data_IF_707884942586
#
_entry.id   IF_707884942586
#
_cell.length_a   1.000
_cell.length_b   1.000
_cell.length_c   1.000
_cell.angle_alpha   90.00
_cell.angle_beta   90.00
_cell.angle_gamma   90.00
#
_symmetry.space_group_name_H-M   'P 1'
#
loop_
_entity.id
_entity.type
_entity.pdbx_description
1 polymer ?
#
# COMPACT_ATOMS: atom_id res chain seq x y z
N UNK A 1 -18.29 8.00 -13.10
CA UNK A 1 -18.14 8.34 -12.02
C UNK A 1 -17.45 7.55 -10.99
N UNK A 2 -16.67 9.02 -10.17
CA UNK A 2 -16.05 8.48 -8.44
C UNK A 2 -16.86 8.74 -7.50
N UNK A 3 -17.50 7.68 -6.81
CA UNK A 3 -17.92 7.45 -5.69
C UNK A 3 -17.16 6.78 -4.44
N UNK A 4 -16.11 6.55 -4.45
CA UNK A 4 -15.61 6.47 -3.23
C UNK A 4 -15.21 7.02 -2.42
N UNK A 5 -15.08 6.83 -1.06
CA UNK A 5 -14.31 7.53 0.22
C UNK A 5 -12.61 7.38 -0.06
N UNK A 6 -12.58 8.47 1.22
CA UNK A 6 -10.55 8.82 1.76
C UNK A 6 -10.93 7.86 2.90
N UNK A 7 -9.67 7.16 2.12
CA UNK A 7 -9.06 6.09 3.33
C UNK A 7 -7.80 6.35 4.03
N UNK A 8 -7.11 6.47 4.98
CA UNK A 8 -5.98 6.81 6.10
C UNK A 8 -5.43 5.15 6.80
N UNK A 9 -4.87 4.96 6.60
CA UNK A 9 -3.35 3.85 6.70
C UNK A 9 -2.65 4.28 7.80
N UNK A 10 -2.79 3.82 8.77
CA UNK A 10 -1.27 4.19 9.73
C UNK A 10 -0.68 2.77 9.91
N UNK A 11 0.30 2.61 10.60
CA UNK A 11 1.49 2.24 11.02
C UNK A 11 1.71 0.89 9.91
N UNK A 12 2.31 1.48 8.63
CA UNK A 12 2.53 0.71 7.16
C UNK A 12 3.61 0.01 7.71
N UNK A 13 4.57 0.12 8.23
CA UNK A 13 5.83 -0.62 8.67
C UNK A 13 5.67 -1.35 9.63
N UNK A 14 4.53 -1.80 10.00
CA UNK A 14 4.71 -3.02 10.97
C UNK A 14 3.61 -3.96 10.62
N UNK A 15 2.81 -3.99 8.98
CA UNK A 15 2.43 -4.91 8.68
C UNK A 15 2.72 -6.01 9.10
N UNK A 16 1.98 -7.22 9.13
CA UNK A 16 2.02 -8.39 9.15
C UNK A 16 2.10 -9.27 8.13
N UNK A 17 2.88 -9.94 7.57
CA UNK A 17 3.15 -11.39 6.13
C UNK A 17 3.07 -12.16 7.02
N UNK A 18 2.87 -13.25 6.18
CA UNK A 18 2.34 -14.66 6.38
C UNK A 18 4.05 -15.44 6.15
N UNK A 19 4.55 -16.25 6.56
CA UNK A 19 5.71 -17.09 6.76
C UNK A 19 6.82 -15.98 6.52
N UNK A 20 7.64 -17.00 5.44
CA UNK A 20 8.96 -16.28 4.63
C UNK A 20 8.90 -15.11 3.83
N UNK A 21 7.90 -14.60 3.68
CA UNK A 21 7.50 -13.60 2.73
C UNK A 21 8.51 -12.57 2.61
N UNK A 22 8.76 -12.11 3.74
CA UNK A 22 9.60 -10.97 3.72
C UNK A 22 11.06 -10.90 2.61
N UNK A 23 11.47 -12.47 3.21
CA UNK A 23 12.49 -12.63 2.00
C UNK A 23 12.35 -13.35 0.88
N UNK A 24 10.96 -13.99 0.50
CA UNK A 24 10.57 -14.60 -0.65
C UNK A 24 9.66 -13.78 -1.60
N UNK A 25 9.30 -12.81 -1.51
CA UNK A 25 8.00 -11.67 -2.36
C UNK A 25 9.49 -11.06 -2.73
N UNK A 26 9.72 -11.01 -3.90
CA UNK A 26 10.35 -10.14 -5.12
C UNK A 26 9.50 -9.05 -5.67
N UNK A 27 9.62 -7.68 -5.46
CA UNK A 27 9.27 -6.91 -6.15
C UNK A 27 10.25 -6.63 -7.88
N UNK A 28 9.82 -6.69 -8.82
CA UNK A 28 10.60 -6.32 -9.94
C UNK A 28 10.13 -5.13 -10.44
N UNK A 29 11.28 -4.53 -11.30
CA UNK A 29 10.76 -3.57 -12.21
C UNK A 29 11.66 -3.13 -12.72
N UNK A 30 11.64 -2.55 -14.48
CA UNK A 30 12.26 -2.42 -15.61
C UNK A 30 12.61 -0.27 -15.49
N UNK A 31 13.56 -0.03 -15.87
CA UNK A 31 13.60 1.37 -16.16
C UNK A 31 13.15 1.84 -17.83
N UNK A 32 13.40 0.64 -19.04
CA UNK A 32 13.24 0.25 -20.03
C UNK A 32 14.49 0.47 -21.26
N UNK A 33 15.66 0.83 -20.60
CA UNK A 33 16.85 0.85 -21.00
C UNK A 33 17.57 -0.60 -20.36
N UNK A 34 18.50 -0.97 -21.71
CA UNK A 34 19.56 -2.26 -21.17
C UNK A 34 20.35 -2.06 -19.48
N UNK A 35 20.25 -3.42 -19.31
CA UNK A 35 21.00 -3.52 -17.84
C UNK A 35 19.73 -2.50 -16.71
N UNK A 36 19.05 -2.24 -17.32
CA UNK A 36 17.61 -1.54 -16.36
C UNK A 36 16.64 -2.19 -15.81
N UNK A 37 17.31 -3.46 -15.12
CA UNK A 37 16.19 -4.51 -14.38
C UNK A 37 16.60 -4.38 -12.98
N UNK A 38 15.64 -3.83 -11.91
CA UNK A 38 15.88 -3.90 -10.24
C UNK A 38 15.08 -4.97 -10.22
N UNK A 39 15.41 -5.77 -8.80
CA UNK A 39 14.84 -6.38 -8.20
C UNK A 39 14.95 -6.11 -6.34
N UNK A 40 13.93 -5.95 -6.04
CA UNK A 40 14.18 -5.79 -4.05
C UNK A 40 12.96 -6.31 -3.65
N UNK A 41 13.32 -7.15 -2.47
CA UNK A 41 12.49 -7.92 -1.11
C UNK A 41 11.68 -7.14 -0.93
N UNK A 42 10.38 -8.05 0.07
CA UNK A 42 9.47 -7.40 0.46
C UNK A 42 10.30 -6.67 1.49
N UNK A 43 11.02 -7.32 2.42
CA UNK A 43 12.04 -7.01 3.45
C UNK A 43 12.38 -5.62 3.39
N UNK A 44 13.42 -5.70 2.26
CA UNK A 44 14.45 -4.39 1.68
C UNK A 44 12.96 -3.33 1.85
N UNK A 45 12.12 -3.40 0.39
CA UNK A 45 11.22 -2.40 0.53
C UNK A 45 10.50 -1.58 1.56
N UNK A 46 10.25 -2.82 2.78
CA UNK A 46 9.55 -2.15 3.80
C UNK A 46 10.35 -1.95 4.61
N UNK A 47 11.25 -2.01 5.17
CA UNK A 47 12.60 -0.99 5.78
C UNK A 47 12.80 0.26 5.01
N UNK A 48 12.88 0.48 3.21
CA UNK A 48 13.00 1.44 2.98
C UNK A 48 11.55 2.97 2.65
N UNK A 49 10.91 2.06 2.35
CA UNK A 49 9.45 2.38 2.12
C UNK A 49 8.65 1.75 2.51
N UNK A 50 8.09 1.47 3.66
CA UNK A 50 6.96 0.53 3.84
C UNK A 50 5.32 1.13 3.51
N UNK A 51 5.42 2.28 3.04
CA UNK A 51 3.78 2.69 2.50
C UNK A 51 3.77 2.46 1.16
N UNK A 52 4.70 2.03 0.32
CA UNK A 52 4.55 2.07 -0.77
C UNK A 52 4.60 0.10 -1.21
N UNK A 53 4.52 -0.58 -0.46
CA UNK A 53 4.15 -1.88 0.04
C UNK A 53 2.61 -2.05 0.16
N UNK A 54 1.99 -1.30 0.83
CA UNK A 54 0.35 -1.28 0.78
C UNK A 54 -0.26 -0.73 -0.33
N UNK A 55 0.23 0.69 -1.21
CA UNK A 55 0.29 1.02 -2.14
C UNK A 55 0.32 0.22 -3.66
N UNK A 56 1.07 -0.69 -3.50
CA UNK A 56 1.21 -1.93 -4.80
C UNK A 56 0.58 -2.53 -4.76
N UNK A 57 0.22 -3.05 -3.13
CA UNK A 57 -1.21 -3.84 -3.67
C UNK A 57 -2.81 -3.41 -3.72
N UNK A 58 -2.74 -2.36 -3.20
CA UNK A 58 -4.07 -1.78 -3.42
C UNK A 58 -4.09 -1.50 -4.82
N UNK A 59 -3.07 -0.96 -5.17
CA UNK A 59 -2.98 -0.72 -6.68
C UNK A 59 -3.80 -1.88 -8.05
N UNK A 60 -2.80 -2.99 -7.40
CA UNK A 60 -3.23 -4.06 -7.84
C UNK A 60 -4.49 -4.71 -8.06
N UNK A 61 -5.65 -4.17 -6.81
CA UNK A 61 -6.48 -4.77 -6.93
C UNK A 61 -7.89 -3.46 -7.15
N UNK A 62 -7.38 -2.40 -7.81
CA UNK A 62 -7.86 -1.51 -8.64
C UNK A 62 -8.01 -1.92 -9.97
N UNK A 63 -9.11 -1.08 -10.79
CA UNK A 63 -9.25 -0.81 -12.10
C UNK A 63 -8.37 -0.68 -13.22
N UNK A 64 -7.42 -1.10 -13.86
CA UNK A 64 -6.40 -0.19 -14.84
C UNK A 64 -6.83 0.59 -15.69
N UNK A 65 -7.06 1.99 -15.25
CA UNK A 65 -7.91 2.94 -15.85
C UNK A 65 -7.67 4.17 -15.25
N UNK A 66 -7.85 5.20 -15.92
CA UNK A 66 -8.16 6.57 -15.35
C UNK A 66 -8.86 7.12 -14.32
N UNK A 67 -9.52 6.34 -14.09
CA UNK A 67 -10.64 6.62 -12.44
C UNK A 67 -9.70 5.24 -11.49
N UNK A 68 -9.23 4.24 -11.78
CA UNK A 68 -8.87 3.33 -10.68
C UNK A 68 -7.34 4.11 -10.51
N UNK A 69 -6.83 5.48 -10.61
CA UNK A 69 -5.94 5.85 -10.84
C UNK A 69 -5.88 7.03 -10.09
N UNK A 70 -7.52 7.62 -10.05
CA UNK A 70 -8.12 8.88 -9.47
C UNK A 70 -8.53 7.90 -8.00
N UNK A 71 -8.96 7.19 -7.61
CA UNK A 71 -9.26 6.41 -6.77
C UNK A 71 -8.37 5.77 -5.48
N UNK A 72 -6.75 5.67 -6.65
CA UNK A 72 -5.71 5.39 -5.66
C UNK A 72 -5.21 6.59 -4.58
N UNK A 73 -5.25 7.99 -5.62
CA UNK A 73 -5.09 9.05 -4.78
C UNK A 73 -5.54 9.62 -3.52
N UNK A 74 -6.83 8.72 -3.41
CA UNK A 74 -7.42 8.98 -2.11
C UNK A 74 -7.62 8.17 -1.12
N UNK A 75 -6.07 7.30 -1.60
CA UNK A 75 -5.52 6.51 -0.36
C UNK A 75 -3.90 7.21 0.56
N UNK A 76 -4.48 7.38 1.90
CA UNK A 76 -3.16 8.07 2.22
C UNK A 76 -2.41 6.77 3.12
N UNK A 77 -1.25 6.96 2.92
CA UNK A 77 -0.91 5.91 4.25
C UNK A 77 0.60 6.56 4.89
N UNK A 78 0.97 6.03 5.97
CA UNK A 78 1.83 6.50 6.71
C UNK A 78 2.72 5.54 7.24
N UNK A 79 3.94 5.36 7.29
CA UNK A 79 4.48 4.33 8.01
C UNK A 79 4.91 4.73 9.78
N UNK A 80 3.91 5.55 10.30
CA UNK A 80 3.91 5.68 11.87
C UNK A 80 2.56 5.59 11.77
N UNK A 81 2.10 5.79 13.43
CA UNK A 81 0.56 5.78 14.20
C UNK A 81 -0.28 7.22 14.08
N UNK A 82 0.54 8.19 13.20
CA UNK A 82 0.10 9.99 13.33
C UNK A 82 -0.18 10.11 11.47
N UNK A 83 -1.37 10.88 11.40
CA UNK A 83 -1.25 11.73 9.93
C UNK A 83 -1.89 12.74 10.34
N UNK A 84 -1.56 13.74 9.72
CA UNK A 84 -1.95 15.21 9.69
C UNK A 84 -3.38 15.17 9.40
N UNK A 85 -3.88 14.61 9.12
CA UNK A 85 -5.86 14.72 9.08
C UNK A 85 -6.70 14.95 9.96
N UNK A 86 -6.00 15.52 10.80
CA UNK A 86 -7.01 15.38 12.02
C UNK A 86 -8.13 16.49 11.14
N UNK A 87 -8.36 17.36 10.52
CA UNK A 87 -9.11 18.93 10.24
C UNK A 87 -10.51 17.65 9.69
N UNK A 88 -9.89 16.74 8.88
CA UNK A 88 -10.93 16.05 8.30
C UNK A 88 -12.23 14.69 8.95
N UNK A 89 -11.56 14.89 10.13
CA UNK A 89 -12.26 13.84 11.19
C UNK A 89 -12.25 12.61 10.67
N UNK A 90 -12.06 12.09 10.65
CA UNK A 90 -11.51 10.60 9.77
C UNK A 90 -11.88 9.66 10.87
N UNK A 91 -13.01 8.42 10.83
CA UNK A 91 -14.05 7.92 11.09
C UNK A 91 -13.03 6.30 10.87
N UNK A 92 -12.99 5.26 11.63
CA UNK A 92 -12.45 4.38 12.19
C UNK A 92 -13.07 3.45 11.54
N UNK A 93 -12.38 2.66 10.02
CA UNK A 93 -13.43 1.97 9.48
C UNK A 93 -13.42 0.50 9.94
N UNK A 94 -15.23 0.37 10.05
CA UNK A 94 -15.59 -0.61 11.13
C UNK A 94 -15.25 -1.78 10.24
N UNK A 95 -15.17 -3.00 11.19
CA UNK A 95 -14.41 -4.29 11.27
C UNK A 95 -15.57 -5.29 10.40
N UNK A 96 -15.41 -5.25 9.10
CA UNK A 96 -16.46 -6.06 8.40
C UNK A 96 -15.71 -7.30 8.26
N UNK A 97 -15.13 -8.11 9.01
CA UNK A 97 -13.76 -8.77 8.75
C UNK A 97 -13.39 -9.91 9.79
N UNK A 98 -14.09 -10.48 10.61
CA UNK A 98 -13.68 -11.51 11.39
C UNK A 98 -13.51 -12.83 10.28
N UNK A 99 -11.93 -13.66 10.99
CA UNK A 99 -11.57 -14.88 9.89
C UNK A 99 -10.82 -14.62 9.13
N UNK A 100 -9.56 -14.71 9.20
CA UNK A 100 -9.13 -15.95 9.24
C UNK A 100 -7.55 -15.71 10.13
N UNK A 101 -7.35 -16.30 11.57
CA UNK A 101 -6.03 -16.72 12.31
C UNK A 101 -4.89 -16.87 11.19
#
# INVERSE_FOLDING_TARGET
>A
MDTGDHVVVLNAGKISVSRDKRETKVYARHSGYPGGFRQETLGDLLARRPEEVIRRAVKGMLPRNTLGVQQLRKLKIYAGSEHPHEAQRPEPLPETGALVR
#
